data_IF_597029240198
#
_entry.id   IF_597029240198
#
_cell.length_a   1.000
_cell.length_b   1.000
_cell.length_c   1.000
_cell.angle_alpha   90.00
_cell.angle_beta   90.00
_cell.angle_gamma   90.00
#
_symmetry.space_group_name_H-M   'P 1'
#
loop_
_entity.id
_entity.type
_entity.pdbx_description
1 polymer ?
#
# COMPACT_ATOMS: atom_id res chain seq x y z
N UNK A 1 -14.78 -22.80 8.49
CA UNK A 1 -13.61 -22.23 7.94
C UNK A 1 -12.77 -21.41 9.12
N UNK A 2 -11.32 -21.88 8.95
CA UNK A 2 -10.41 -21.76 10.21
C UNK A 2 -10.24 -19.79 9.96
N UNK A 3 -10.18 -19.50 10.98
CA UNK A 3 -10.60 -17.60 11.14
C UNK A 3 -8.72 -17.34 10.52
N UNK A 4 -8.14 -17.99 10.89
CA UNK A 4 -5.90 -18.03 10.77
C UNK A 4 -5.91 -18.15 9.05
N UNK A 5 -6.49 -19.12 8.41
CA UNK A 5 -6.50 -18.77 6.99
C UNK A 5 -6.59 -17.50 6.22
N UNK A 6 -7.32 -16.62 6.82
CA UNK A 6 -8.00 -15.23 6.42
C UNK A 6 -6.73 -14.29 6.56
N UNK A 7 -6.38 -14.50 7.91
CA UNK A 7 -5.26 -13.45 8.53
C UNK A 7 -3.83 -13.80 7.39
N UNK A 8 -3.69 -15.02 7.02
CA UNK A 8 -2.66 -15.31 6.38
C UNK A 8 -2.73 -15.13 4.90
N UNK A 9 -4.10 -14.94 4.80
CA UNK A 9 -3.86 -14.59 2.57
C UNK A 9 -2.82 -13.52 2.23
N UNK A 10 -2.71 -14.09 1.15
CA UNK A 10 -1.66 -12.72 0.18
C UNK A 10 -2.89 -13.08 -1.05
N UNK A 11 -2.86 -11.54 -0.88
CA UNK A 11 -3.31 -10.58 -1.78
C UNK A 11 -2.65 -10.32 -3.21
N UNK A 12 -3.50 -10.46 -4.16
CA UNK A 12 -3.20 -10.06 -5.51
C UNK A 12 -2.67 -8.68 -5.55
N UNK A 13 -2.06 -8.50 -6.91
CA UNK A 13 -2.16 -7.20 -7.00
C UNK A 13 -3.72 -6.68 -7.53
N UNK A 14 -4.83 -7.17 -8.27
CA UNK A 14 -5.66 -6.81 -8.54
C UNK A 14 -6.70 -6.99 -7.24
N UNK A 15 -6.68 -7.75 -6.19
CA UNK A 15 -7.19 -7.61 -5.19
C UNK A 15 -6.94 -6.10 -4.24
N UNK A 16 -5.42 -6.05 -4.40
CA UNK A 16 -4.81 -4.58 -3.60
C UNK A 16 -5.76 -3.58 -4.39
N UNK A 17 -5.88 -3.86 -5.79
CA UNK A 17 -6.71 -2.16 -6.48
C UNK A 17 -7.90 -2.53 -5.81
N UNK A 18 -8.49 -3.19 -6.83
CA UNK A 18 -10.34 -3.30 -5.99
C UNK A 18 -10.40 -3.46 -4.49
N UNK A 19 -9.66 -3.39 -3.06
CA UNK A 19 -10.27 -3.71 -2.15
C UNK A 19 -9.60 -2.13 -1.86
N UNK A 20 -8.57 -1.34 -2.41
CA UNK A 20 -8.31 0.21 -1.98
C UNK A 20 -8.29 0.88 -2.53
N UNK A 21 -9.02 1.07 -3.91
CA UNK A 21 -9.64 2.07 -4.53
C UNK A 21 -10.77 2.80 -4.12
N UNK A 22 -11.76 2.43 -3.01
CA UNK A 22 -12.34 3.50 -2.27
C UNK A 22 -11.94 4.27 -1.72
N UNK A 23 -10.81 3.98 -0.56
CA UNK A 23 -10.19 4.00 -0.31
C UNK A 23 -9.54 5.68 -0.47
N UNK A 24 -8.73 5.50 -1.44
CA UNK A 24 -7.80 6.17 -2.24
C UNK A 24 -8.51 7.38 -2.48
N UNK A 25 -10.09 6.57 -2.98
CA UNK A 25 -10.82 7.88 -3.78
C UNK A 25 -11.42 9.13 -2.57
N UNK A 26 -11.73 7.80 -1.59
CA UNK A 26 -11.97 9.18 -0.44
C UNK A 26 -11.60 10.09 -0.31
N UNK A 27 -10.18 9.79 -0.10
CA UNK A 27 -8.76 10.52 1.07
C UNK A 27 -8.50 11.30 -0.52
N UNK A 28 -8.94 11.51 -1.72
CA UNK A 28 -8.37 12.43 -3.05
C UNK A 28 -7.24 12.35 -3.07
N UNK A 29 -6.50 10.69 -3.10
CA UNK A 29 -5.09 10.16 -3.24
C UNK A 29 -4.90 10.61 -5.17
N UNK A 30 -3.73 11.04 -5.32
CA UNK A 30 -3.78 10.96 -6.66
C UNK A 30 -2.68 10.11 -7.43
N UNK A 31 -1.95 9.41 -6.63
CA UNK A 31 -1.16 8.14 -6.82
C UNK A 31 -0.56 7.35 -6.22
N UNK A 32 -1.09 6.03 -5.97
CA UNK A 32 -0.40 4.89 -5.21
C UNK A 32 0.27 3.87 -5.97
N UNK A 33 1.74 3.70 -5.45
CA UNK A 33 2.47 2.50 -6.23
C UNK A 33 3.01 1.66 -5.00
N UNK A 34 2.38 0.43 -5.56
CA UNK A 34 3.32 -0.88 -4.72
C UNK A 34 4.69 -1.15 -5.09
N UNK A 35 5.45 -1.52 -3.88
CA UNK A 35 6.60 -1.68 -3.84
C UNK A 35 6.64 -3.00 -2.83
N UNK A 36 8.07 -3.12 -3.29
CA UNK A 36 8.55 -4.42 -1.88
C UNK A 36 7.68 -5.89 -2.41
N UNK A 37 8.12 -6.94 -1.46
CA UNK A 37 7.69 -8.00 -1.93
C UNK A 37 6.61 -8.50 -2.70
N UNK A 38 5.14 -7.33 -2.45
CA UNK A 38 4.53 -7.77 -2.90
C UNK A 38 4.42 -7.34 -5.08
N UNK A 39 5.06 -6.19 -5.01
CA UNK A 39 5.66 -5.87 -6.00
C UNK A 39 6.25 -6.75 -6.90
N UNK A 40 7.47 -7.45 -6.42
CA UNK A 40 7.81 -8.45 -7.14
C UNK A 40 7.42 -9.72 -6.86
N UNK A 41 6.26 -10.36 -6.53
CA UNK A 41 5.79 -11.51 -6.83
C UNK A 41 6.44 -11.97 -6.21
N UNK A 42 7.04 -11.79 -4.77
CA UNK A 42 7.93 -13.27 -3.99
C UNK A 42 7.25 -12.76 -1.96
N UNK A 43 5.75 -12.08 -1.74
CA UNK A 43 5.17 -11.73 -0.95
C UNK A 43 4.77 -13.17 -0.30
N UNK A 44 4.69 -13.32 1.02
CA UNK A 44 4.59 -14.83 1.99
C UNK A 44 3.22 -14.15 3.02
N UNK A 45 2.66 -14.64 3.50
CA UNK A 45 1.53 -14.65 4.56
C UNK A 45 2.41 -13.33 5.68
N UNK A 46 3.21 -13.25 6.31
CA UNK A 46 3.95 -12.71 6.61
C UNK A 46 4.80 -10.75 5.97
N UNK A 47 4.52 -11.05 4.93
CA UNK A 47 5.14 -9.79 4.39
C UNK A 47 3.88 -8.63 4.44
N UNK A 48 4.81 -7.61 4.69
CA UNK A 48 3.81 -6.52 4.84
C UNK A 48 3.16 -6.02 3.41
N UNK A 49 2.36 -5.10 3.31
CA UNK A 49 2.06 -4.05 2.00
C UNK A 49 2.86 -2.95 1.84
N UNK A 50 3.59 -2.69 1.18
CA UNK A 50 4.73 -1.40 1.03
C UNK A 50 3.87 -0.55 -0.08
N UNK A 51 3.53 0.14 0.48
CA UNK A 51 2.70 1.50 -0.26
C UNK A 51 3.38 2.81 -0.65
N UNK A 52 4.00 3.71 -0.99
CA UNK A 52 3.78 4.59 -1.84
C UNK A 52 2.42 5.37 -2.38
N UNK A 53 2.20 6.88 -1.55
CA UNK A 53 0.95 7.55 -1.92
C UNK A 53 1.34 9.01 -1.99
N UNK A 54 0.72 9.79 -2.98
CA UNK A 54 1.00 11.13 -3.61
C UNK A 54 -0.41 11.41 -2.31
N UNK A 55 -0.73 11.80 -1.31
CA UNK A 55 -1.22 12.07 -0.83
C UNK A 55 -1.98 13.59 -0.68
N UNK A 56 -1.25 13.96 0.03
CA UNK A 56 -0.88 15.77 0.26
C UNK A 56 -1.40 16.01 1.71
N UNK A 57 -1.74 14.70 2.15
CA UNK A 57 -1.96 14.67 3.54
C UNK A 57 -1.16 14.87 4.65
N UNK A 58 -1.54 15.30 6.04
CA UNK A 58 -0.43 14.76 6.66
C UNK A 58 -1.24 14.92 8.27
N UNK A 59 -0.37 14.71 9.24
CA UNK A 59 -1.15 14.54 10.71
C UNK A 59 -1.79 13.40 10.89
N UNK A 60 -2.73 13.97 11.46
CA UNK A 60 -4.14 12.73 11.61
C UNK A 60 -4.58 12.41 10.47
N UNK A 61 -4.86 13.46 9.39
CA UNK A 61 -5.64 12.74 8.23
C UNK A 61 -4.80 11.63 7.52
N UNK A 62 -3.37 11.75 7.45
CA UNK A 62 -2.62 10.88 7.06
C UNK A 62 -2.71 9.31 7.82
N UNK A 63 -2.59 9.49 9.03
CA UNK A 63 -3.13 8.04 10.20
C UNK A 63 -4.09 7.74 10.04
N UNK A 64 -5.34 8.73 9.75
CA UNK A 64 -6.43 7.80 9.07
C UNK A 64 -6.26 7.29 7.42
N UNK A 65 -6.17 7.35 6.95
CA UNK A 65 -5.39 7.12 5.29
C UNK A 65 -4.67 5.52 6.45
N UNK A 66 -4.04 5.53 6.63
CA UNK A 66 -3.34 4.18 6.91
C UNK A 66 -3.84 3.22 7.67
N UNK A 67 -5.19 3.85 8.68
CA UNK A 67 -6.00 2.73 9.24
C UNK A 67 -6.68 2.69 8.47
N UNK A 68 -7.44 3.43 7.39
CA UNK A 68 -8.66 2.47 6.89
C UNK A 68 -7.60 1.84 5.19
N UNK A 69 -6.82 2.17 5.35
CA UNK A 69 -6.14 0.67 4.31
C UNK A 69 -5.88 -0.44 4.57
N UNK A 70 -5.31 -0.24 6.37
CA UNK A 70 -5.26 -1.68 7.07
C UNK A 70 -6.11 -1.89 6.95
N UNK A 71 -7.87 -1.52 7.32
CA UNK A 71 -8.72 -2.39 7.91
C UNK A 71 -9.44 -2.51 6.22
N UNK A 72 -9.06 -2.41 5.01
CA UNK A 72 -9.55 -2.34 3.56
C UNK A 72 -8.76 -3.97 3.84
N UNK A 73 -7.86 -4.33 4.08
CA UNK A 73 -6.92 -5.17 3.96
C UNK A 73 -6.88 -6.60 5.10
N UNK A 74 -8.35 -6.42 5.81
CA UNK A 74 -8.38 -7.10 7.34
C UNK A 74 -7.31 -7.49 8.66
N UNK A 75 -7.15 -5.87 8.62
CA UNK A 75 -5.90 -5.48 9.66
C UNK A 75 -4.89 -6.17 8.73
N UNK A 76 -4.48 -6.54 7.81
CA UNK A 76 -2.66 -6.75 7.16
C UNK A 76 -1.93 -5.22 7.38
N UNK A 77 -1.06 -6.16 7.73
CA UNK A 77 0.37 -4.81 8.33
C UNK A 77 0.45 -4.29 7.03
N UNK A 78 0.56 -2.58 6.86
CA UNK A 78 0.64 -1.82 6.14
C UNK A 78 2.32 -1.07 6.25
N UNK A 79 2.97 -0.43 5.39
CA UNK A 79 3.89 0.34 5.54
C UNK A 79 3.47 1.22 4.11
N UNK A 80 3.16 2.63 4.90
CA UNK A 80 2.30 3.42 3.90
C UNK A 80 3.78 4.90 4.07
N UNK A 81 4.08 5.28 2.67
CA UNK A 81 5.10 5.90 3.17
C UNK A 81 4.20 7.74 2.12
N UNK A 82 4.67 8.54 2.27
CA UNK A 82 3.85 9.78 1.16
C UNK A 82 5.07 10.15 0.43
N UNK A 83 4.92 10.21 -0.96
CA UNK A 83 6.30 11.30 -1.60
C UNK A 83 6.55 12.00 -0.82
N UNK A 84 6.10 13.01 -0.14
CA UNK A 84 6.77 14.19 0.21
C UNK A 84 8.13 13.90 1.34
N UNK A 85 8.23 12.26 1.79
CA UNK A 85 8.64 11.46 2.81
C UNK A 85 10.17 10.99 1.73
N UNK A 86 9.75 11.01 0.67
CA UNK A 86 10.96 10.06 0.11
C UNK A 86 12.09 11.00 -0.76
N UNK A 87 13.27 10.70 -0.13
CA UNK A 87 14.83 11.58 -0.80
C UNK A 87 15.23 10.58 -1.92
N UNK A 88 15.62 11.76 -3.27
CA UNK A 88 16.71 11.54 -3.69
C UNK A 88 17.78 10.21 -3.83
N UNK A 89 17.40 9.67 -4.52
CA UNK A 89 18.45 7.98 -4.19
C UNK A 89 18.44 7.31 -2.93
N UNK A 90 17.52 7.30 -2.49
CA UNK A 90 16.76 6.81 -1.39
C UNK A 90 16.71 5.18 -1.85
N UNK A 91 16.55 3.94 -1.06
CA UNK A 91 16.45 2.87 -1.12
C UNK A 91 14.82 2.97 -1.88
N UNK A 92 14.05 3.80 -1.00
CA UNK A 92 12.60 3.40 -1.44
C UNK A 92 12.78 4.02 -2.90
N UNK A 93 12.62 5.35 -3.43
CA UNK A 93 12.59 5.77 -4.71
C UNK A 93 13.83 4.16 -5.74
N UNK A 94 14.71 3.69 -5.29
CA UNK A 94 15.62 2.72 -6.00
C UNK A 94 14.27 1.72 -6.63
N UNK A 95 13.50 0.88 -5.31
CA UNK A 95 12.63 -0.05 -5.04
C UNK A 95 12.22 0.60 -5.88
N UNK A 96 10.98 1.79 -6.00
CA UNK A 96 10.14 2.12 -7.12
C UNK A 96 10.38 2.11 -8.36
N UNK A 97 11.23 2.48 -8.70
CA UNK A 97 11.62 2.61 -9.98
C UNK A 97 12.42 1.30 -11.07
N UNK A 98 12.65 0.06 -9.47
CA UNK A 98 12.66 -0.96 -10.23
C UNK A 98 11.83 -2.14 -10.36
N UNK A 99 11.00 -2.10 -9.87
CA UNK A 99 9.57 -2.77 -9.58
C UNK A 99 8.35 -2.28 -8.84
N UNK A 100 8.52 -0.92 -9.12
CA UNK A 100 7.30 -0.48 -8.81
C UNK A 100 6.18 -0.71 -9.42
N UNK A 101 5.09 -1.04 -9.13
CA UNK A 101 3.57 -1.33 -9.40
C UNK A 101 2.80 0.09 -8.84
N UNK A 102 2.31 0.72 -10.26
CA UNK A 102 1.17 1.73 -9.94
C UNK A 102 -0.39 1.03 -10.01
N UNK A 103 -0.97 0.99 -8.65
CA UNK A 103 -2.15 0.32 -8.38
C UNK A 103 -3.16 1.35 -8.45
N UNK A 104 -3.08 2.85 -8.16
CA UNK A 104 -4.01 3.83 -8.45
C UNK A 104 -3.99 4.98 -8.83
N UNK A 105 -3.89 5.61 -9.79
CA UNK A 105 -3.76 6.98 -10.50
C UNK A 105 -5.53 7.51 -10.50
N UNK A 106 -5.40 8.59 -10.36
CA UNK A 106 -6.89 9.71 -10.36
C UNK A 106 -6.91 10.42 -11.56
#
# INVERSE_FOLDING_TARGET
MDMRDIQQEIFTIDELKSLLFPVFQGYDIRRAVLFGSYSKGVATPKSDVDLLVDSGLKGLKFVGLVDDIKRSLNGKDVDVIDVSHVNSGSMVEREINDSGVEIYAK
#
